data_IF_352521504047
#
_entry.id   IF_352521504047
#
_cell.length_a   1.000
_cell.length_b   1.000
_cell.length_c   1.000
_cell.angle_alpha   90.00
_cell.angle_beta   90.00
_cell.angle_gamma   90.00
#
_symmetry.space_group_name_H-M   'P 1'
#
loop_
_entity.id
_entity.type
_entity.pdbx_description
1 polymer ?
#
# COMPACT_ATOMS: atom_id res chain seq x y z
N UNK A 1 -69.03 -22.68 -11.27
CA UNK A 1 -67.97 -22.33 -11.78
C UNK A 1 -67.28 -21.38 -12.76
N UNK A 2 -68.06 -20.45 -13.60
CA UNK A 2 -67.80 -19.63 -14.34
C UNK A 2 -68.34 -18.06 -14.61
N UNK A 3 -68.06 -17.77 -12.91
CA UNK A 3 -68.30 -16.19 -12.85
C UNK A 3 -67.09 -15.94 -12.39
N UNK A 4 -66.01 -16.84 -11.98
CA UNK A 4 -64.68 -16.35 -11.47
C UNK A 4 -63.68 -15.71 -12.54
N UNK A 5 -63.88 -16.55 -13.95
CA UNK A 5 -62.72 -16.30 -15.08
C UNK A 5 -63.55 -14.89 -15.74
N UNK A 6 -64.64 -14.39 -15.71
CA UNK A 6 -64.96 -12.77 -15.57
C UNK A 6 -64.51 -11.33 -15.04
N UNK A 7 -64.04 -11.57 -13.87
CA UNK A 7 -63.18 -10.51 -13.00
C UNK A 7 -61.43 -10.55 -13.43
N UNK A 8 -61.00 -11.42 -13.68
CA UNK A 8 -59.77 -11.31 -13.66
C UNK A 8 -58.94 -10.89 -15.19
N UNK A 9 -60.19 -10.67 -16.29
CA UNK A 9 -59.64 -9.88 -17.38
C UNK A 9 -60.08 -8.38 -17.67
N UNK A 10 -61.01 -8.19 -17.08
CA UNK A 10 -60.75 -6.67 -16.59
C UNK A 10 -60.19 -5.41 -16.12
N UNK A 11 -58.97 -6.28 -15.44
CA UNK A 11 -57.68 -5.25 -14.60
C UNK A 11 -56.69 -4.93 -15.79
N UNK A 12 -56.42 -5.94 -16.95
CA UNK A 12 -55.44 -5.75 -17.84
C UNK A 12 -55.65 -4.22 -18.83
N UNK A 13 -55.65 -3.51 -18.46
CA UNK A 13 -56.14 -2.30 -19.27
C UNK A 13 -54.66 -2.02 -19.86
N UNK A 14 -54.05 -2.14 -21.54
CA UNK A 14 -53.01 -2.36 -22.40
C UNK A 14 -51.93 -0.87 -21.63
N UNK A 15 -52.68 -0.06 -21.37
CA UNK A 15 -52.08 0.95 -21.12
C UNK A 15 -51.24 0.53 -19.33
N UNK A 16 -51.33 -0.15 -18.87
CA UNK A 16 -51.36 -0.59 -17.44
C UNK A 16 -50.13 -1.22 -17.77
N UNK A 17 -50.07 -2.05 -18.21
CA UNK A 17 -49.09 -3.06 -18.53
C UNK A 17 -48.09 -2.69 -19.61
N UNK A 18 -47.65 -1.83 -20.46
CA UNK A 18 -47.42 -1.04 -21.20
C UNK A 18 -45.93 -0.48 -19.95
N UNK A 19 -46.77 0.29 -19.14
CA UNK A 19 -46.30 1.26 -17.97
C UNK A 19 -45.56 0.50 -17.11
N UNK A 20 -46.13 -0.81 -16.65
CA UNK A 20 -44.94 -1.63 -15.87
C UNK A 20 -44.06 -2.27 -16.24
N UNK A 21 -44.21 -2.67 -17.75
CA UNK A 21 -42.86 -3.02 -18.45
C UNK A 21 -41.58 -1.75 -18.86
N UNK A 22 -42.49 -0.96 -19.27
CA UNK A 22 -41.42 -0.08 -19.12
C UNK A 22 -40.54 0.30 -17.61
N UNK A 23 -41.42 0.57 -16.45
CA UNK A 23 -41.01 0.23 -15.34
C UNK A 23 -39.67 -0.38 -14.83
N UNK A 24 -40.30 -1.89 -15.43
CA UNK A 24 -39.35 -2.73 -15.04
C UNK A 24 -37.90 -3.12 -15.92
N UNK A 25 -38.16 -1.85 -17.65
CA UNK A 25 -36.96 -1.91 -18.07
C UNK A 25 -36.03 -0.93 -17.74
N UNK A 26 -36.48 0.24 -16.88
CA UNK A 26 -35.76 1.29 -16.34
C UNK A 26 -34.35 0.41 -15.01
N UNK A 27 -35.37 -0.34 -14.25
CA UNK A 27 -34.71 -0.97 -13.10
C UNK A 27 -33.52 -1.19 -13.32
N UNK A 28 -32.94 -1.81 -14.54
CA UNK A 28 -31.69 -2.34 -14.29
C UNK A 28 -30.77 -1.17 -15.06
N UNK A 29 -30.62 -0.14 -15.24
CA UNK A 29 -30.13 1.13 -15.65
C UNK A 29 -29.81 2.22 -14.24
N UNK A 30 -30.22 1.48 -12.92
CA UNK A 30 -29.38 1.58 -11.60
C UNK A 30 -28.25 1.00 -11.42
N UNK A 31 -27.68 0.27 -12.28
CA UNK A 31 -26.15 -0.17 -11.96
C UNK A 31 -26.00 1.18 -10.87
N UNK A 32 -26.03 0.84 -9.91
CA UNK A 32 -25.19 1.66 -8.26
C UNK A 32 -23.37 0.81 -8.91
N UNK A 33 -23.42 1.55 -9.60
CA UNK A 33 -21.14 1.24 -9.41
C UNK A 33 -20.74 1.34 -7.92
N UNK A 34 -20.18 0.17 -7.69
CA UNK A 34 -19.64 -0.08 -6.73
C UNK A 34 -18.96 1.52 -6.16
N UNK A 35 -18.35 1.81 -4.83
CA UNK A 35 -17.82 2.30 -5.12
C UNK A 35 -16.09 2.03 -4.85
N UNK A 36 -15.32 2.54 -5.64
CA UNK A 36 -14.37 2.28 -5.71
C UNK A 36 -13.21 2.10 -4.79
N UNK A 37 -13.10 0.34 -4.10
CA UNK A 37 -11.82 0.63 -3.42
C UNK A 37 -10.20 1.11 -3.83
N UNK A 38 -9.99 1.88 -3.68
CA UNK A 38 -8.54 2.65 -3.79
C UNK A 38 -7.62 1.07 -3.48
N UNK A 39 -7.69 1.05 -2.38
CA UNK A 39 -7.19 0.11 -2.06
C UNK A 39 -6.62 -1.57 -2.90
N UNK A 40 -7.08 -1.48 -3.26
CA UNK A 40 -7.16 -2.44 -4.89
C UNK A 40 -6.14 -1.89 -5.69
N UNK A 41 -5.81 -1.15 -5.62
CA UNK A 41 -4.82 -0.52 -6.87
C UNK A 41 -3.18 -0.07 -6.28
N UNK A 42 -3.41 -0.73 -4.73
CA UNK A 42 -1.97 -0.50 -4.54
C UNK A 42 -1.06 -1.35 -5.03
N UNK A 43 0.09 -0.63 -5.26
CA UNK A 43 1.04 -1.77 -6.05
C UNK A 43 2.17 -2.10 -5.47
N UNK A 44 2.50 -0.59 -4.34
CA UNK A 44 3.85 -0.97 -3.55
C UNK A 44 3.35 -0.21 -2.23
N UNK A 45 3.23 -1.16 -1.01
CA UNK A 45 3.03 -0.79 0.26
C UNK A 45 4.65 -0.55 1.11
N UNK A 46 4.93 -0.38 1.94
CA UNK A 46 6.13 0.06 2.89
C UNK A 46 5.68 0.55 3.93
N UNK A 47 4.87 -0.45 4.79
CA UNK A 47 3.55 -0.45 6.06
C UNK A 47 4.69 0.46 7.13
N UNK A 48 5.40 -0.57 7.83
CA UNK A 48 6.75 -0.20 8.93
C UNK A 48 8.07 -0.07 8.32
N UNK A 49 8.44 0.76 9.62
CA UNK A 49 10.38 1.09 9.37
C UNK A 49 10.44 0.53 10.71
N UNK A 50 11.83 0.40 10.78
CA UNK A 50 12.59 -0.67 12.14
C UNK A 50 13.51 0.26 12.00
N UNK A 51 14.46 0.95 13.43
CA UNK A 51 15.36 1.84 13.08
C UNK A 51 16.10 1.16 14.36
N UNK A 52 17.51 0.88 14.00
CA UNK A 52 18.37 0.49 15.17
C UNK A 52 19.82 1.86 15.31
N UNK A 53 20.49 2.77 15.97
CA UNK A 53 21.57 3.33 15.88
C UNK A 53 22.58 3.35 16.85
N UNK A 54 23.49 3.25 16.65
CA UNK A 54 24.68 2.84 17.11
C UNK A 54 25.94 4.35 16.78
N UNK A 55 27.01 4.30 17.46
CA UNK A 55 28.25 5.63 16.97
C UNK A 55 28.66 4.99 15.57
N UNK A 56 28.61 3.55 15.23
CA UNK A 56 29.28 3.12 13.79
C UNK A 56 28.12 2.73 12.67
N UNK A 57 26.86 2.53 12.81
CA UNK A 57 26.09 1.69 12.43
C UNK A 57 24.72 2.13 12.46
N UNK A 58 24.15 2.97 11.14
CA UNK A 58 22.18 3.08 11.27
C UNK A 58 21.63 1.78 10.45
N UNK A 59 21.15 1.11 10.99
CA UNK A 59 20.67 -0.48 10.07
C UNK A 59 18.83 0.32 10.10
N UNK A 60 18.25 0.22 9.37
CA UNK A 60 17.18 0.45 8.78
C UNK A 60 16.76 -0.62 8.15
N UNK A 61 15.09 -1.37 8.51
CA UNK A 61 14.32 -2.38 8.29
C UNK A 61 13.25 -2.30 7.58
N UNK A 62 12.87 -2.30 6.29
CA UNK A 62 11.71 -2.19 5.83
C UNK A 62 10.47 -3.08 5.37
N UNK A 63 9.55 -2.89 6.44
CA UNK A 63 7.87 -3.88 5.88
C UNK A 63 7.84 -3.28 4.89
N UNK A 64 7.88 -4.53 3.49
CA UNK A 64 7.43 -3.87 1.86
C UNK A 64 6.27 -4.86 1.60
N UNK A 65 5.79 -4.27 0.93
CA UNK A 65 4.60 -5.23 -0.02
C UNK A 65 4.44 -4.70 -1.65
N UNK A 66 5.32 -5.52 -2.20
CA UNK A 66 5.57 -5.01 -3.62
C UNK A 66 5.10 -6.36 -4.45
N UNK A 67 5.02 -5.52 -5.95
CA UNK A 67 5.01 -6.18 -7.37
C UNK A 67 6.64 -7.08 -7.45
N UNK A 68 6.12 -8.39 -8.14
CA UNK A 68 7.14 -8.70 -8.46
C UNK A 68 7.39 -9.67 -9.79
N UNK A 69 7.84 -8.80 -11.37
CA UNK A 69 8.83 -7.75 -10.83
C UNK A 69 8.24 -6.58 -10.63
N UNK A 70 8.78 -5.87 -10.08
CA UNK A 70 8.26 -4.59 -9.47
C UNK A 70 8.48 -3.41 -11.28
N UNK A 71 7.23 -3.19 -11.41
CA UNK A 71 6.84 -2.11 -12.29
C UNK A 71 5.90 -1.20 -11.89
N UNK A 72 6.43 0.20 -12.89
CA UNK A 72 5.69 1.54 -12.56
C UNK A 72 5.02 1.60 -13.69
N UNK A 73 3.96 0.88 -14.43
CA UNK A 73 3.58 1.23 -15.42
C UNK A 73 1.55 1.75 -15.56
N UNK A 74 1.21 1.97 -14.31
CA UNK A 74 -0.25 2.58 -13.94
C UNK A 74 -1.19 1.00 -13.60
N UNK A 75 -0.41 -0.33 -13.78
CA UNK A 75 -0.96 -1.20 -13.93
C UNK A 75 -0.98 -2.07 -12.70
N UNK A 76 -1.53 -2.62 -11.68
CA UNK A 76 -1.26 -3.36 -10.59
C UNK A 76 -1.33 -4.61 -10.63
N UNK A 77 -0.57 -5.29 -10.43
CA UNK A 77 -0.33 -7.11 -10.36
C UNK A 77 -0.51 -7.42 -8.90
N UNK A 78 0.04 -9.16 -8.70
CA UNK A 78 0.31 -9.22 -7.20
C UNK A 78 1.37 -8.68 -6.33
N UNK A 79 1.38 -8.59 -5.69
CA UNK A 79 2.32 -8.42 -4.82
C UNK A 79 2.54 -9.01 -3.70
N UNK A 80 4.04 -9.15 -2.85
CA UNK A 80 4.68 -9.95 -2.11
C UNK A 80 5.30 -9.21 -0.88
N UNK A 81 5.10 -10.02 0.52
CA UNK A 81 5.42 -9.22 1.36
C UNK A 81 7.08 -9.85 1.54
N UNK A 82 7.82 -8.35 2.12
CA UNK A 82 9.30 -8.56 1.72
C UNK A 82 9.88 -8.04 3.14
N UNK A 83 11.14 -8.25 3.66
CA UNK A 83 12.12 -7.59 4.63
C UNK A 83 13.02 -6.89 4.03
N UNK A 84 13.02 -5.49 3.72
CA UNK A 84 14.25 -5.08 2.97
C UNK A 84 15.16 -4.71 4.15
N UNK A 85 16.16 -4.79 3.77
CA UNK A 85 17.56 -4.25 5.16
C UNK A 85 18.37 -3.33 4.75
N UNK A 86 18.51 -2.39 4.81
CA UNK A 86 19.84 -1.35 4.38
C UNK A 86 20.18 -0.83 5.93
N UNK A 87 21.71 -0.73 5.97
CA UNK A 87 22.90 -0.39 6.48
C UNK A 87 23.81 0.37 6.02
N UNK A 88 23.97 1.48 6.84
CA UNK A 88 25.05 2.15 6.64
C UNK A 88 26.40 2.27 7.79
N UNK A 89 27.44 1.74 7.43
CA UNK A 89 28.61 1.33 8.23
C UNK A 89 29.64 2.09 7.75
N UNK A 90 30.42 2.49 8.74
CA UNK A 90 31.97 2.92 8.57
C UNK A 90 32.74 3.06 7.16
N UNK A 91 32.83 1.83 7.00
CA UNK A 91 33.32 1.04 5.62
C UNK A 91 32.60 0.15 4.78
N UNK A 92 32.83 0.35 3.25
CA UNK A 92 32.10 -0.76 2.66
C UNK A 92 33.29 -1.88 2.42
N UNK A 93 34.54 -1.82 2.81
CA UNK A 93 35.92 -3.14 2.18
C UNK A 93 35.70 -4.42 3.39
N UNK A 94 34.38 -4.25 3.86
CA UNK A 94 34.35 -5.39 5.16
C UNK A 94 33.36 -6.50 4.79
N UNK A 95 33.38 -7.48 5.26
CA UNK A 95 32.34 -8.59 5.20
C UNK A 95 31.39 -8.12 6.00
N UNK A 96 30.00 -8.27 5.82
CA UNK A 96 28.68 -7.76 6.36
C UNK A 96 28.03 -8.88 6.35
N UNK A 97 27.70 -9.45 7.60
CA UNK A 97 26.56 -10.43 7.78
C UNK A 97 25.46 -10.33 8.58
N UNK A 98 24.31 -10.01 8.61
CA UNK A 98 23.20 -9.80 9.30
C UNK A 98 22.36 -10.94 9.62
N UNK A 99 22.00 -11.27 10.95
CA UNK A 99 20.75 -12.14 11.21
C UNK A 99 20.18 -11.59 12.33
N UNK A 100 18.59 -12.06 12.03
CA UNK A 100 17.58 -11.35 12.95
C UNK A 100 16.48 -12.81 13.07
N UNK A 101 15.65 -13.26 13.93
CA UNK A 101 14.84 -13.84 14.43
C UNK A 101 13.22 -13.64 14.33
N UNK A 102 12.28 -14.49 13.45
CA UNK A 102 10.90 -14.03 13.68
C UNK A 102 10.16 -15.02 14.03
N UNK A 103 9.46 -15.17 14.97
CA UNK A 103 8.74 -16.34 15.18
C UNK A 103 9.78 -17.47 15.27
N UNK A 104 10.41 -17.49 15.91
CA UNK A 104 11.53 -18.57 16.13
C UNK A 104 12.30 -18.98 15.05
N UNK A 105 12.46 -18.48 13.70
CA UNK A 105 12.68 -18.74 12.80
C UNK A 105 14.16 -17.85 12.46
N UNK A 106 14.84 -18.48 11.82
CA UNK A 106 16.62 -17.77 11.77
C UNK A 106 16.21 -17.18 10.31
N UNK A 107 16.31 -15.30 9.68
CA UNK A 107 16.86 -15.18 8.79
C UNK A 107 17.72 -14.29 8.48
N UNK A 108 17.76 -13.73 7.84
CA UNK A 108 19.63 -12.95 6.98
C UNK A 108 20.90 -13.44 6.41
N UNK A 109 21.95 -13.19 6.18
CA UNK A 109 22.85 -13.54 5.54
C UNK A 109 24.33 -12.49 5.51
N UNK A 110 24.69 -13.00 4.31
CA UNK A 110 25.72 -11.69 3.94
C UNK A 110 24.55 -10.67 3.27
N UNK A 111 25.06 -9.58 3.48
CA UNK A 111 24.44 -8.28 2.88
C UNK A 111 25.40 -7.85 1.96
N UNK A 112 24.99 -7.50 0.36
CA UNK A 112 25.26 -7.00 -0.69
C UNK A 112 25.26 -5.50 -0.50
N UNK A 113 26.45 -4.92 -1.19
CA UNK A 113 27.10 -3.23 -1.05
C UNK A 113 26.41 -3.06 -2.10
N UNK A 114 25.67 -2.05 -2.00
CA UNK A 114 25.14 -1.01 -3.28
C UNK A 114 25.71 0.01 -3.15
N UNK A 115 26.61 0.09 -4.52
CA UNK A 115 27.72 1.64 -4.33
C UNK A 115 27.55 2.87 -5.08
N UNK A 116 25.86 2.82 -5.20
CA UNK A 116 25.14 3.80 -5.25
C UNK A 116 24.59 4.46 -4.56
N UNK A 117 23.81 3.51 -4.07
CA UNK A 117 23.53 4.18 -2.30
C UNK A 117 24.23 4.28 -1.25
N UNK A 118 25.49 3.77 -1.70
CA UNK A 118 26.79 3.88 -0.11
C UNK A 118 26.61 3.26 0.41
N UNK A 119 25.82 1.85 0.86
CA UNK A 119 24.92 1.50 1.72
C UNK A 119 25.02 -0.15 1.83
N UNK A 120 25.14 -1.06 2.26
CA UNK A 120 24.60 -2.58 2.60
C UNK A 120 23.22 -2.66 2.18
N UNK A 121 22.98 -4.04 1.59
CA UNK A 121 21.64 -4.04 1.33
C UNK A 121 21.18 -5.77 1.21
N UNK A 122 19.81 -6.31 2.48
CA UNK A 122 19.50 -7.98 2.19
C UNK A 122 18.24 -7.89 2.14
N UNK A 123 17.13 -8.54 1.36
CA UNK A 123 15.61 -8.78 1.35
C UNK A 123 15.74 -9.92 1.10
N UNK A 124 14.90 -10.54 2.07
CA UNK A 124 13.93 -11.75 1.72
C UNK A 124 12.29 -11.71 2.03
N UNK A 125 12.07 -12.93 1.91
CA UNK A 125 10.23 -13.07 1.34
C UNK A 125 10.04 -12.80 3.00
N UNK A 126 9.26 -12.40 3.83
CA UNK A 126 9.16 -12.25 4.70
C UNK A 126 7.91 -10.96 5.44
N UNK A 127 6.68 -11.45 6.09
CA UNK A 127 6.12 -10.02 6.59
C UNK A 127 6.39 -10.12 7.49
N UNK A 128 6.84 -8.70 8.53
CA UNK A 128 7.78 -7.98 9.11
C UNK A 128 6.51 -6.76 9.59
N UNK A 129 5.82 -6.51 9.02
CA UNK A 129 4.42 -5.62 9.28
C UNK A 129 4.19 -5.24 10.13
N UNK A 130 3.69 -6.07 11.38
CA UNK A 130 3.19 -6.22 13.00
C UNK A 130 4.02 -6.80 13.69
N UNK A 131 5.34 -6.38 13.40
CA UNK A 131 6.60 -6.21 14.83
C UNK A 131 6.49 -5.11 15.45
N UNK A 132 6.65 -4.69 16.48
CA UNK A 132 7.10 -3.75 17.34
C UNK A 132 8.87 -3.46 17.19
N UNK A 133 9.68 -4.95 17.42
CA UNK A 133 11.20 -4.48 17.65
C UNK A 133 11.55 -6.03 16.41
N UNK A 134 12.64 -5.79 16.14
CA UNK A 134 13.70 -6.83 15.32
C UNK A 134 14.90 -7.14 16.09
N UNK A 135 15.06 -8.43 16.73
CA UNK A 135 16.50 -8.22 16.96
C UNK A 135 17.32 -8.97 16.49
N UNK A 136 18.94 -8.41 16.16
CA UNK A 136 19.38 -8.42 15.25
C UNK A 136 20.89 -9.01 15.84
N UNK A 137 21.26 -9.81 15.03
CA UNK A 137 23.29 -9.86 15.32
C UNK A 137 23.74 -9.31 13.47
N UNK A 138 24.57 -8.10 14.00
CA UNK A 138 25.57 -8.33 12.91
C UNK A 138 26.76 -8.39 13.54
N UNK A 139 27.42 -9.36 12.14
CA UNK A 139 28.61 -9.44 11.94
C UNK A 139 29.14 -8.44 10.82
N UNK A 140 30.20 -7.85 11.17
CA UNK A 140 30.83 -6.75 10.78
C UNK A 140 32.36 -6.74 10.72
N UNK A 141 33.02 -6.86 9.76
CA UNK A 141 34.25 -6.98 9.79
C UNK A 141 34.90 -8.36 10.76
N UNK A 142 34.32 -9.19 11.25
CA UNK A 142 34.47 -10.59 12.00
C UNK A 142 34.16 -9.85 13.51
N UNK A 143 34.02 -8.69 13.54
CA UNK A 143 32.70 -8.54 15.32
C UNK A 143 31.75 -8.52 15.27
N UNK A 144 30.91 -9.28 16.47
CA UNK A 144 29.26 -9.36 16.12
C UNK A 144 29.00 -8.11 17.43
N UNK A 145 28.15 -7.81 16.89
CA UNK A 145 27.53 -6.68 17.11
C UNK A 145 25.63 -6.74 17.51
N UNK A 146 25.24 -6.67 19.02
CA UNK A 146 23.65 -6.99 18.90
C UNK A 146 22.99 -5.63 18.58
N UNK A 147 22.13 -6.01 17.97
CA UNK A 147 21.10 -4.58 17.48
C UNK A 147 19.63 -4.76 17.80
N UNK A 148 19.30 -3.52 18.45
CA UNK A 148 17.43 -4.01 18.12
C UNK A 148 16.81 -2.72 17.73
N UNK A 149 16.50 -3.09 16.41
CA UNK A 149 15.79 -2.46 15.66
C UNK A 149 14.38 -1.94 16.08
N UNK A 150 13.67 -0.95 16.36
CA UNK A 150 12.50 -0.74 16.95
C UNK A 150 11.58 0.11 15.66
N UNK A 151 10.22 -0.38 15.97
CA UNK A 151 9.45 0.03 14.92
C UNK A 151 9.16 1.88 15.30
N UNK A 152 9.17 2.95 14.00
CA UNK A 152 8.96 3.82 14.22
C UNK A 152 7.41 4.49 13.79
N UNK A 153 7.05 3.43 13.96
CA UNK A 153 4.84 3.31 14.49
C UNK A 153 4.57 3.42 15.40
N UNK A 154 3.76 4.31 15.87
CA UNK A 154 3.55 4.37 17.33
C UNK A 154 1.80 4.17 17.41
N UNK A 155 1.03 3.93 18.30
CA UNK A 155 -0.82 3.63 18.48
C UNK A 155 -1.42 4.84 17.72
N UNK A 156 -0.70 5.84 17.71
CA UNK A 156 -1.29 7.18 16.82
C UNK A 156 -1.02 7.14 15.46
N UNK A 157 -0.30 6.33 15.15
CA UNK A 157 0.26 6.30 13.64
C UNK A 157 -0.94 5.92 13.15
N UNK A 158 -1.27 6.29 11.77
CA UNK A 158 -2.69 5.97 11.14
C UNK A 158 -1.88 4.83 10.16
N UNK A 159 -2.89 3.62 9.48
CA UNK A 159 -2.68 2.80 8.77
C UNK A 159 -2.60 3.15 7.55
N UNK A 160 -1.95 2.70 6.58
CA UNK A 160 -1.81 3.30 5.16
C UNK A 160 -3.05 3.45 4.60
N UNK A 161 -4.14 2.47 5.15
CA UNK A 161 -5.55 2.43 4.27
C UNK A 161 -6.11 3.71 4.76
N UNK A 162 -6.36 3.95 6.08
CA UNK A 162 -6.74 5.18 6.47
C UNK A 162 -6.11 6.12 5.90
N UNK A 163 -4.80 6.50 5.96
CA UNK A 163 -4.03 7.76 5.37
C UNK A 163 -4.70 7.66 3.71
N UNK A 164 -4.59 6.79 3.12
CA UNK A 164 -5.16 6.97 1.74
C UNK A 164 -6.64 7.28 1.64
N UNK A 165 -7.06 6.72 2.54
CA UNK A 165 -9.09 6.98 2.76
C UNK A 165 -8.78 8.39 2.96
N UNK A 166 -8.28 8.90 3.75
CA UNK A 166 -8.02 10.84 4.09
C UNK A 166 -7.34 11.40 2.84
N UNK A 167 -6.79 11.00 2.32
CA UNK A 167 -6.18 11.60 0.84
C UNK A 167 -7.47 11.89 -0.10
N UNK A 168 -7.85 10.42 -0.57
CA UNK A 168 -9.41 10.22 -1.02
C UNK A 168 -10.01 11.26 -1.00
N UNK A 169 -10.52 11.60 0.40
CA UNK A 169 -11.25 12.64 0.75
C UNK A 169 -10.65 14.29 0.38
N UNK A 170 -10.13 14.50 0.93
CA UNK A 170 -9.16 15.73 0.26
C UNK A 170 -8.96 15.93 -1.02
N UNK A 171 -8.64 14.90 -1.98
CA UNK A 171 -8.20 14.84 -3.41
C UNK A 171 -9.33 13.79 -4.10
N UNK A 172 -10.30 14.29 -3.98
CA UNK A 172 -11.74 13.52 -4.27
C UNK A 172 -11.90 13.90 -5.55
N UNK A 173 -11.95 15.14 -6.03
CA UNK A 173 -11.98 15.53 -7.59
C UNK A 173 -10.92 14.84 -8.62
N UNK A 174 -9.18 14.58 -8.27
CA UNK A 174 -8.22 13.99 -8.86
C UNK A 174 -8.57 12.66 -8.85
N UNK A 175 -9.34 11.28 -7.84
CA UNK A 175 -9.12 10.26 -7.90
C UNK A 175 -10.53 10.19 -8.84
N UNK A 176 -11.18 10.82 -8.52
CA UNK A 176 -12.69 11.16 -9.87
C UNK A 176 -12.68 10.35 -11.29
N UNK A 177 -11.27 11.89 -10.99
CA UNK A 177 -11.13 11.90 -12.63
C UNK A 177 -10.22 11.00 -13.43
N UNK A 178 -9.48 9.91 -12.30
CA UNK A 178 -8.82 9.02 -13.19
C UNK A 178 -9.76 7.66 -12.83
N UNK A 179 -11.31 7.38 -11.97
CA UNK A 179 -12.10 6.78 -11.94
C UNK A 179 -13.41 6.22 -13.44
N UNK A 180 -13.07 5.25 -14.10
CA UNK A 180 -14.34 5.30 -15.15
C UNK A 180 -15.34 4.16 -14.57
N UNK A 181 -16.05 3.80 -15.40
CA UNK A 181 -16.92 2.15 -15.39
C UNK A 181 -15.80 0.74 -15.65
N UNK A 182 -14.76 0.91 -15.46
CA UNK A 182 -13.83 -0.03 -15.61
C UNK A 182 -12.83 0.00 -14.04
N UNK A 183 -13.23 1.04 -13.09
CA UNK A 183 -12.26 1.32 -12.38
C UNK A 183 -11.33 2.78 -12.15
N UNK A 184 -10.58 2.16 -11.26
CA UNK A 184 -9.37 3.36 -11.21
C UNK A 184 -8.10 3.19 -12.23
N UNK A 185 -8.30 3.95 -13.08
CA UNK A 185 -7.04 3.77 -14.27
C UNK A 185 -5.62 4.47 -14.10
N UNK A 186 -5.04 4.19 -12.82
CA UNK A 186 -3.79 3.64 -12.32
C UNK A 186 -3.50 3.11 -11.54
N UNK A 187 -1.94 2.65 -11.06
CA UNK A 187 -1.74 2.35 -9.41
C UNK A 187 -0.94 3.77 -8.56
N UNK A 188 -1.27 2.60 -7.33
CA UNK A 188 -1.07 3.40 -6.34
C UNK A 188 0.45 3.23 -5.54
N UNK A 189 1.49 3.61 -5.11
CA UNK A 189 2.59 3.41 -4.11
C UNK A 189 2.38 4.12 -2.89
N UNK A 190 2.10 3.51 -2.03
CA UNK A 190 2.53 3.87 -0.43
C UNK A 190 3.72 3.74 0.36
N UNK A 191 3.84 4.57 0.93
CA UNK A 191 5.36 4.57 1.29
C UNK A 191 5.21 5.21 3.14
N UNK A 192 5.46 4.76 3.81
CA UNK A 192 5.55 5.03 5.32
C UNK A 192 7.52 5.77 5.23
N UNK A 193 7.27 6.96 5.68
CA UNK A 193 8.50 8.11 5.36
C UNK A 193 9.09 8.14 7.12
N UNK A 194 9.81 8.28 7.91
CA UNK A 194 10.12 8.70 8.97
C UNK A 194 11.47 9.67 9.09
N UNK A 195 11.51 10.69 9.51
CA UNK A 195 12.50 11.69 9.71
C UNK A 195 12.50 12.17 11.53
N UNK A 196 11.78 12.97 12.08
CA UNK A 196 11.65 13.55 13.12
C UNK A 196 10.16 13.15 13.32
N UNK A 197 9.32 12.39 12.63
CA UNK A 197 7.93 12.02 12.55
C UNK A 197 7.21 11.10 11.60
N UNK A 198 6.48 10.57 11.90
CA UNK A 198 5.91 9.75 10.47
C UNK A 198 4.99 10.39 9.20
N UNK A 199 5.51 9.80 8.37
CA UNK A 199 4.95 10.30 7.27
C UNK A 199 4.25 9.41 6.33
N UNK A 200 3.00 9.71 5.58
CA UNK A 200 2.84 9.29 4.00
C UNK A 200 3.16 9.75 3.18
N UNK A 201 4.31 9.12 1.90
CA UNK A 201 4.43 9.54 0.52
C UNK A 201 3.56 8.83 0.47
N UNK A 202 2.58 8.90 -0.73
CA UNK A 202 1.43 8.39 -1.80
C UNK A 202 1.73 8.80 -3.27
N UNK A 203 2.19 8.14 -4.33
CA UNK A 203 2.28 8.45 -5.22
C UNK A 203 1.59 7.67 -6.50
N UNK A 204 0.58 8.00 -7.09
CA UNK A 204 -0.39 7.56 -7.93
C UNK A 204 0.31 8.05 -9.86
N UNK A 205 0.75 6.81 -10.08
CA UNK A 205 0.92 6.49 -11.48
C UNK A 205 0.00 6.55 -12.43
N UNK A 206 -0.01 7.02 -13.25
CA UNK A 206 -1.12 7.07 -14.73
C UNK A 206 -0.41 5.91 -15.64
N UNK A 207 -1.36 5.47 -16.51
CA UNK A 207 -0.56 4.44 -17.18
C UNK A 207 0.31 4.88 -18.72
N UNK A 208 0.29 5.85 -18.69
CA UNK A 208 0.96 6.96 -19.16
C UNK A 208 2.67 7.33 -18.67
N UNK A 209 2.33 7.02 -17.55
CA UNK A 209 3.78 7.07 -16.55
C UNK A 209 4.36 8.32 -16.28
N UNK A 210 2.84 9.56 -15.87
CA UNK A 210 2.69 10.56 -15.30
C UNK A 210 2.22 10.09 -13.76
N UNK A 211 3.04 10.48 -12.76
CA UNK A 211 3.31 10.68 -11.88
C UNK A 211 2.75 11.75 -10.68
N UNK A 212 1.96 11.98 -10.13
CA UNK A 212 1.41 12.78 -8.33
C UNK A 212 1.76 11.99 -7.81
N UNK A 213 2.66 13.22 -6.95
CA UNK A 213 2.69 12.41 -5.45
C UNK A 213 2.38 13.69 -4.82
N UNK A 214 1.93 12.82 -3.07
CA UNK A 214 1.14 13.04 -2.21
C UNK A 214 2.15 13.15 -1.05
N UNK A 215 2.52 13.97 0.15
CA UNK A 215 2.82 13.93 1.28
C UNK A 215 1.72 14.08 2.57
N UNK A 216 1.62 13.30 3.43
CA UNK A 216 0.81 13.30 4.62
C UNK A 216 1.65 13.02 5.67
N UNK A 217 1.05 14.13 6.53
CA UNK A 217 1.53 13.63 8.33
C UNK A 217 0.54 12.38 8.49
N UNK A 218 1.14 11.30 8.96
CA UNK A 218 1.45 10.03 9.38
C UNK A 218 0.42 10.03 10.75
N UNK A 219 -0.03 10.85 11.35
CA UNK A 219 -0.80 10.49 12.62
C UNK A 219 -1.97 10.89 12.04
N UNK A 220 -2.36 12.16 11.10
CA UNK A 220 -3.36 12.87 10.98
C UNK A 220 -3.90 13.18 9.61
N UNK A 221 -3.27 12.25 8.79
CA UNK A 221 -3.81 12.30 7.39
C UNK A 221 -4.19 13.39 6.42
N UNK A 222 -3.39 14.76 7.45
CA UNK A 222 -3.44 15.81 6.80
C UNK A 222 -2.36 15.75 5.66
N UNK A 223 -3.24 16.50 4.49
CA UNK A 223 -2.30 16.96 3.03
C UNK A 223 -1.52 17.92 3.39
N UNK A 224 0.29 17.73 3.36
CA UNK A 224 0.98 18.48 3.66
C UNK A 224 1.74 18.98 2.31
N UNK A 225 2.01 18.48 1.29
CA UNK A 225 2.56 18.49 -0.07
C UNK A 225 1.80 17.71 -1.73
N UNK A 226 1.72 18.18 -2.39
CA UNK A 226 1.35 17.98 -3.78
C UNK A 226 2.33 17.91 -4.79
N UNK A 227 2.62 16.93 -5.49
CA UNK A 227 3.68 17.65 -7.14
C UNK A 227 3.18 16.72 -8.02
N UNK A 228 3.01 17.42 -9.24
CA UNK A 228 3.08 16.75 -10.34
C UNK A 228 4.51 16.63 -10.76
N UNK A 229 4.67 15.57 -11.61
CA UNK A 229 6.00 14.83 -12.41
C UNK A 229 5.24 14.31 -13.94
#
# INVERSE_FOLDING_TARGET
MRILKRVFLSFLHPKKIITALVCLLIIPFCACSQPVNYTDYVSELRSNIFLAETKDFHLRIYAVSKESPYLLDGAKRETTNRCEVYLLAPSFEKDCVLFFTVNGEKYGGELSFDNVKNEYFYSCTLDVSTLKQIECTLTYGGVETALCATSVRTDDTLSPEKALNELVKVENEFFSKMTDTYGFAGEICIRLLYEDAPYYYVGVIERDGKTTAFLLNGKTGRLLAKRER
#
